data_IF_045390642392
#
_entry.id   IF_045390642392
#
_cell.length_a   1.000
_cell.length_b   1.000
_cell.length_c   1.000
_cell.angle_alpha   90.00
_cell.angle_beta   90.00
_cell.angle_gamma   90.00
#
_symmetry.space_group_name_H-M   'P 1'
#
loop_
_entity.id
_entity.type
_entity.pdbx_description
1 polymer ?
#
# COMPACT_ATOMS: atom_id res chain seq x y z
N UNK A 1 33.81 -17.90 -0.13
CA UNK A 1 35.01 -18.60 1.05
C UNK A 1 36.25 -18.09 0.81
N UNK A 2 36.76 -17.30 0.34
CA UNK A 2 38.12 -16.40 0.42
C UNK A 2 37.90 -15.28 1.16
N UNK A 3 36.81 -14.48 1.57
CA UNK A 3 36.46 -13.25 2.66
C UNK A 3 34.95 -13.27 2.94
N UNK A 4 35.26 -12.91 4.62
CA UNK A 4 33.65 -12.78 4.67
C UNK A 4 33.18 -11.69 4.95
N UNK A 5 33.77 -10.68 4.26
CA UNK A 5 33.09 -9.50 4.00
C UNK A 5 32.72 -9.54 2.36
N UNK A 6 33.07 -9.81 1.69
CA UNK A 6 33.16 -10.19 -0.02
C UNK A 6 31.64 -10.99 0.11
N UNK A 7 31.50 -11.88 1.14
CA UNK A 7 31.10 -13.40 0.86
C UNK A 7 29.63 -12.45 1.76
N UNK A 8 29.90 -11.38 2.82
CA UNK A 8 28.38 -11.00 2.58
C UNK A 8 27.72 -10.02 1.48
N UNK A 9 28.51 -9.20 1.07
CA UNK A 9 28.12 -8.31 -0.30
C UNK A 9 27.72 -8.98 -1.19
N UNK A 10 28.32 -10.49 -1.71
CA UNK A 10 27.69 -11.12 -2.61
C UNK A 10 26.14 -11.84 -2.16
N UNK A 11 26.19 -12.50 -1.12
CA UNK A 11 24.92 -12.92 -0.47
C UNK A 11 23.88 -11.67 -0.81
N UNK A 12 24.73 -10.54 -0.46
CA UNK A 12 23.19 -9.44 -0.39
C UNK A 12 22.74 -9.04 -2.10
N UNK A 13 23.72 -9.41 -2.81
CA UNK A 13 23.74 -8.96 -4.50
C UNK A 13 23.24 -10.48 -5.34
N UNK A 14 23.39 -11.27 -5.33
CA UNK A 14 22.81 -13.01 -5.58
C UNK A 14 21.74 -13.63 -4.83
N UNK A 15 20.91 -13.71 -5.47
CA UNK A 15 19.91 -15.35 -5.40
C UNK A 15 20.85 -16.41 -5.92
N UNK A 16 20.18 -17.16 -4.83
CA UNK A 16 20.78 -18.69 -5.33
C UNK A 16 20.18 -19.04 -6.90
N UNK A 17 19.06 -18.85 -7.09
CA UNK A 17 18.41 -18.86 -8.71
C UNK A 17 18.88 -18.10 -9.32
N UNK A 18 20.04 -17.48 -9.28
CA UNK A 18 20.93 -16.45 -10.67
C UNK A 18 21.68 -17.33 -11.33
N UNK A 19 22.40 -18.64 -10.28
CA UNK A 19 23.27 -19.61 -10.71
C UNK A 19 23.05 -20.20 -11.92
N UNK A 20 23.01 -20.62 -12.78
CA UNK A 20 22.82 -21.73 -13.95
C UNK A 20 23.30 -23.31 -13.82
N UNK A 21 24.44 -23.95 -13.20
CA UNK A 21 24.52 -24.78 -12.98
C UNK A 21 24.33 -25.43 -11.30
N UNK A 22 23.53 -26.25 -11.54
CA UNK A 22 22.66 -26.12 -9.89
C UNK A 22 23.87 -27.41 -8.82
N UNK A 23 25.47 -27.77 -9.62
CA UNK A 23 26.30 -27.73 -7.86
C UNK A 23 26.40 -26.14 -7.69
N UNK A 24 26.80 -24.98 -8.35
CA UNK A 24 26.66 -23.63 -7.86
C UNK A 24 25.13 -23.41 -6.72
N UNK A 25 23.93 -23.40 -7.54
CA UNK A 25 23.30 -23.13 -6.49
C UNK A 25 23.35 -24.13 -5.10
N UNK A 26 23.65 -25.42 -5.55
CA UNK A 26 23.87 -26.14 -4.06
C UNK A 26 24.96 -25.28 -3.10
N UNK A 27 25.80 -25.10 -3.42
CA UNK A 27 27.44 -24.32 -3.17
C UNK A 27 27.02 -23.11 -2.32
N UNK A 28 26.37 -22.31 -3.36
CA UNK A 28 25.62 -21.03 -2.82
C UNK A 28 25.24 -20.94 -1.23
N UNK A 29 24.10 -22.16 -2.08
CA UNK A 29 22.96 -22.49 -0.49
C UNK A 29 23.58 -22.98 0.66
N UNK A 30 24.55 -23.52 0.79
CA UNK A 30 25.29 -24.30 1.69
C UNK A 30 26.21 -23.20 2.51
N UNK A 31 26.76 -22.19 1.58
CA UNK A 31 27.55 -20.72 1.88
C UNK A 31 26.72 -19.84 2.56
N UNK A 32 25.20 -19.79 2.30
CA UNK A 32 24.51 -19.02 2.46
C UNK A 32 23.82 -19.08 4.26
N UNK A 33 23.67 -20.80 4.37
CA UNK A 33 23.63 -21.46 5.22
C UNK A 33 24.61 -20.93 6.83
N UNK A 34 25.45 -21.20 6.04
CA UNK A 34 26.83 -21.70 6.82
C UNK A 34 27.33 -20.03 7.55
N UNK A 35 26.97 -18.80 6.48
CA UNK A 35 26.80 -17.43 6.88
C UNK A 35 26.18 -16.64 8.30
N UNK A 36 24.91 -17.82 7.85
CA UNK A 36 23.85 -17.08 8.71
C UNK A 36 23.92 -17.51 9.86
N UNK A 37 24.50 -18.89 10.33
CA UNK A 37 24.71 -19.52 11.44
C UNK A 37 26.05 -18.67 11.60
N UNK A 38 26.53 -18.18 11.40
CA UNK A 38 27.84 -17.16 12.06
C UNK A 38 29.30 -18.15 12.50
N UNK A 39 29.37 -19.64 10.96
CA UNK A 39 30.21 -20.08 10.35
C UNK A 39 31.35 -19.61 9.71
N UNK A 40 32.61 -20.54 10.11
CA UNK A 40 33.56 -20.00 9.51
C UNK A 40 33.66 -20.65 7.91
N UNK A 41 33.81 -19.89 6.93
CA UNK A 41 33.50 -20.47 5.46
C UNK A 41 34.78 -20.15 4.65
N UNK A 42 35.43 -21.51 4.36
CA UNK A 42 36.61 -21.58 3.76
C UNK A 42 36.02 -23.15 3.05
N UNK A 43 37.26 -23.21 2.06
CA UNK A 43 37.25 -24.45 1.50
C UNK A 43 37.07 -25.81 2.27
N UNK A 44 37.75 -25.80 3.02
CA UNK A 44 37.27 -26.99 3.97
C UNK A 44 36.06 -27.11 4.53
N UNK A 45 35.65 -26.09 5.07
CA UNK A 45 34.18 -26.20 6.22
C UNK A 45 32.98 -26.24 5.35
N UNK A 46 32.88 -25.83 4.29
CA UNK A 46 32.21 -26.03 3.01
C UNK A 46 32.08 -27.92 2.40
N UNK A 47 33.23 -27.72 2.20
CA UNK A 47 33.21 -29.32 1.50
C UNK A 47 32.68 -30.56 2.82
N UNK A 48 33.34 -29.89 4.41
CA UNK A 48 32.44 -30.69 5.33
C UNK A 48 31.03 -30.57 5.24
N UNK A 49 30.19 -28.89 5.62
CA UNK A 49 29.43 -29.00 5.44
C UNK A 49 28.52 -29.88 4.06
N UNK A 50 29.12 -29.68 3.39
CA UNK A 50 28.16 -30.48 1.92
C UNK A 50 28.43 -32.28 1.66
N UNK A 51 29.26 -32.87 2.83
CA UNK A 51 29.60 -34.11 2.73
C UNK A 51 28.53 -34.17 4.04
N UNK A 52 27.75 -33.56 5.28
CA UNK A 52 27.72 -34.03 6.32
C UNK A 52 26.11 -33.92 5.88
N UNK A 53 25.64 -33.15 4.80
CA UNK A 53 24.57 -32.86 3.88
C UNK A 53 24.38 -34.03 2.63
N UNK A 54 25.06 -34.74 2.80
CA UNK A 54 25.16 -35.57 1.33
C UNK A 54 25.39 -35.10 0.03
N UNK A 55 25.92 -34.02 -0.12
CA UNK A 55 26.05 -33.27 -1.44
C UNK A 55 26.98 -33.00 -2.06
N UNK A 56 28.60 -33.48 -1.52
CA UNK A 56 29.48 -33.01 -1.38
C UNK A 56 29.42 -33.73 -3.06
N UNK A 57 29.32 -35.18 -3.48
CA UNK A 57 29.97 -35.82 -4.53
C UNK A 57 28.72 -34.70 -5.51
N UNK A 58 27.81 -34.56 -5.79
CA UNK A 58 26.57 -34.44 -6.58
C UNK A 58 27.02 -32.97 -6.83
N UNK A 59 28.01 -32.22 -5.88
CA UNK A 59 28.64 -30.62 -6.43
C UNK A 59 30.18 -30.67 -7.06
N UNK A 60 30.62 -32.13 -7.32
CA UNK A 60 31.81 -32.70 -7.74
C UNK A 60 33.03 -32.50 -6.56
N UNK A 61 32.94 -32.90 -5.27
CA UNK A 61 33.91 -33.65 -4.56
C UNK A 61 34.55 -31.87 -4.26
N UNK A 62 35.53 -32.01 -2.98
CA UNK A 62 36.18 -31.33 -2.73
C UNK A 62 37.14 -30.62 -3.92
N UNK A 63 37.67 -31.40 -4.82
CA UNK A 63 38.42 -31.28 -5.85
C UNK A 63 37.60 -30.35 -7.17
N UNK A 64 36.24 -29.96 -6.66
CA UNK A 64 35.85 -29.11 -7.63
C UNK A 64 35.72 -27.65 -6.70
N UNK A 65 34.93 -27.40 -5.43
CA UNK A 65 35.84 -26.59 -4.82
C UNK A 65 36.78 -26.11 -4.49
N UNK A 66 38.26 -26.62 -4.92
CA UNK A 66 39.51 -26.26 -5.04
C UNK A 66 39.40 -25.43 -6.16
N UNK A 67 38.73 -26.00 -7.46
CA UNK A 67 39.17 -25.28 -8.56
C UNK A 67 38.38 -24.10 -8.83
N UNK A 68 37.03 -24.26 -7.82
CA UNK A 68 36.61 -22.41 -8.04
C UNK A 68 37.02 -21.58 -6.70
N UNK A 69 37.91 -21.78 -5.90
CA UNK A 69 38.53 -21.26 -5.00
C UNK A 69 39.76 -20.74 -5.77
N UNK A 70 40.52 -21.99 -6.68
CA UNK A 70 41.46 -20.93 -7.79
C UNK A 70 41.31 -20.01 -8.55
N UNK A 71 40.20 -20.55 -9.51
CA UNK A 71 39.52 -19.71 -10.50
C UNK A 71 39.58 -18.15 -10.12
N UNK A 72 39.41 -17.56 -8.94
CA UNK A 72 39.30 -16.34 -8.52
C UNK A 72 40.28 -16.14 -8.08
N UNK A 73 41.06 -14.86 -8.41
CA UNK A 73 42.50 -14.15 -7.71
C UNK A 73 42.47 -14.05 -6.50
N UNK A 74 41.46 -12.98 -6.15
CA UNK A 74 41.69 -11.79 -5.35
C UNK A 74 39.54 -11.75 -4.93
N UNK A 75 39.42 -11.84 -3.45
CA UNK A 75 38.01 -11.82 -3.25
C UNK A 75 37.75 -10.70 -3.02
N UNK A 76 38.67 -9.20 -3.63
CA UNK A 76 37.99 -7.68 -3.36
C UNK A 76 37.25 -7.10 -4.73
N UNK A 77 37.27 -8.78 -5.54
CA UNK A 77 36.02 -7.96 -7.02
C UNK A 77 34.57 -9.20 -7.18
N UNK A 78 34.32 -9.11 -5.56
CA UNK A 78 32.79 -10.14 -5.28
C UNK A 78 31.84 -9.52 -5.57
N UNK A 79 31.34 -8.37 -5.83
CA UNK A 79 30.56 -7.46 -6.16
C UNK A 79 30.72 -7.76 -7.44
N UNK A 80 31.40 -7.33 -8.39
CA UNK A 80 31.47 -7.31 -9.62
C UNK A 80 31.17 -8.82 -10.26
N UNK A 81 31.84 -9.34 -9.99
CA UNK A 81 30.91 -10.96 -10.28
C UNK A 81 30.28 -11.24 -10.06
N UNK A 82 29.50 -10.78 -9.55
CA UNK A 82 27.99 -10.81 -8.62
C UNK A 82 27.08 -9.90 -9.58
N UNK A 83 27.27 -9.01 -10.22
CA UNK A 83 26.39 -7.88 -11.27
C UNK A 83 26.90 -9.02 -12.35
N UNK A 84 27.70 -9.68 -13.02
CA UNK A 84 27.91 -10.38 -14.12
C UNK A 84 26.55 -11.76 -14.13
N UNK A 85 26.94 -12.20 -13.47
CA UNK A 85 25.85 -13.57 -12.61
C UNK A 85 24.45 -12.95 -12.25
N UNK A 86 24.19 -11.57 -12.28
CA UNK A 86 22.98 -11.56 -12.26
C UNK A 86 22.34 -10.93 -13.39
N UNK A 87 23.13 -10.14 -14.43
CA UNK A 87 22.91 -9.81 -15.73
C UNK A 87 22.85 -10.98 -16.42
N UNK A 88 23.49 -12.15 -16.34
CA UNK A 88 23.35 -13.20 -17.26
C UNK A 88 22.17 -14.38 -16.77
N UNK A 89 21.97 -13.95 -15.71
CA UNK A 89 20.30 -14.77 -15.16
C UNK A 89 19.54 -13.75 -15.44
N UNK A 90 19.48 -12.36 -15.47
CA UNK A 90 18.23 -11.44 -16.50
C UNK A 90 18.18 -11.95 -17.27
N UNK A 91 18.97 -12.38 -18.59
CA UNK A 91 19.19 -12.47 -19.79
C UNK A 91 18.85 -13.95 -20.01
N UNK A 92 18.98 -14.49 -19.42
CA UNK A 92 18.58 -15.94 -18.95
C UNK A 92 16.64 -16.22 -18.79
N UNK A 93 16.28 -15.50 -17.47
CA UNK A 93 14.91 -14.79 -17.63
C UNK A 93 13.77 -14.04 -18.41
N UNK A 94 14.51 -13.32 -18.99
CA UNK A 94 13.84 -12.22 -20.63
C UNK A 94 13.25 -13.87 -21.38
N UNK A 95 14.86 -14.73 -21.81
CA UNK A 95 14.20 -15.87 -22.36
C UNK A 95 13.52 -16.73 -22.49
N UNK A 96 13.30 -17.03 -21.29
CA UNK A 96 12.25 -17.92 -20.29
C UNK A 96 11.13 -17.08 -20.21
N UNK A 97 10.95 -15.60 -20.85
CA UNK A 97 9.68 -14.97 -20.18
C UNK A 97 9.33 -14.95 -21.64
N UNK A 98 9.78 -14.97 -22.85
CA UNK A 98 9.79 -14.93 -24.16
C UNK A 98 9.14 -16.43 -24.55
N UNK A 99 9.35 -17.28 -24.06
CA UNK A 99 9.29 -18.22 -24.36
C UNK A 99 7.74 -18.93 -23.75
N UNK A 100 7.69 -18.44 -22.49
CA UNK A 100 6.37 -18.58 -21.97
C UNK A 100 5.49 -17.57 -22.45
N UNK A 101 5.46 -16.45 -23.07
CA UNK A 101 4.54 -15.90 -23.65
C UNK A 101 4.45 -16.36 -25.38
N UNK A 102 4.97 -17.03 -26.26
CA UNK A 102 4.71 -17.96 -27.10
C UNK A 102 3.83 -18.73 -26.96
N UNK A 103 4.20 -19.39 -25.88
CA UNK A 103 3.31 -20.69 -25.87
C UNK A 103 2.18 -20.04 -25.45
N UNK A 104 2.05 -18.78 -24.21
CA UNK A 104 0.62 -18.32 -24.51
C UNK A 104 -0.49 -18.18 -25.23
N UNK A 105 0.58 -17.45 -26.25
CA UNK A 105 -0.26 -17.15 -27.51
C UNK A 105 -0.69 -18.23 -28.30
N UNK A 106 0.11 -19.28 -28.33
CA UNK A 106 -0.81 -20.43 -28.95
C UNK A 106 -1.52 -21.32 -28.20
N UNK A 107 -2.13 -21.22 -26.86
CA UNK A 107 -2.76 -21.64 -25.92
C UNK A 107 -4.08 -21.16 -26.77
N UNK A 108 -4.82 -22.51 -27.14
CA UNK A 108 -6.31 -22.07 -27.44
C UNK A 108 -7.34 -22.24 -26.45
N UNK A 109 -7.05 -22.12 -24.87
CA UNK A 109 -8.02 -22.51 -23.53
C UNK A 109 -7.86 -21.05 -22.78
N UNK A 110 -8.52 -20.17 -22.22
CA UNK A 110 -8.35 -18.75 -21.31
C UNK A 110 -8.51 -17.70 -22.20
N UNK A 111 -8.83 -16.37 -21.48
CA UNK A 111 -9.53 -15.24 -22.35
C UNK A 111 -8.16 -14.76 -22.59
N UNK A 112 -7.66 -14.16 -24.05
CA UNK A 112 -7.28 -13.12 -23.91
C UNK A 112 -6.39 -12.08 -23.46
N UNK A 113 -7.40 -11.51 -22.65
CA UNK A 113 -7.39 -10.49 -21.68
C UNK A 113 -6.35 -11.19 -20.42
N UNK A 114 -6.53 -12.38 -20.02
CA UNK A 114 -6.14 -12.40 -18.68
C UNK A 114 -4.74 -13.34 -19.23
N UNK A 115 -4.01 -13.88 -20.51
CA UNK A 115 -2.66 -13.98 -21.07
C UNK A 115 -2.20 -12.85 -21.14
N UNK A 116 -2.54 -11.52 -21.82
CA UNK A 116 -1.75 -10.57 -21.42
C UNK A 116 -1.60 -9.74 -20.13
N UNK A 117 -2.31 -9.65 -19.23
CA UNK A 117 -2.29 -9.60 -17.95
C UNK A 117 -1.21 -10.51 -17.24
N UNK A 118 -1.38 -11.40 -17.27
CA UNK A 118 -0.04 -12.77 -17.09
C UNK A 118 1.45 -12.23 -17.20
N UNK A 119 1.46 -11.61 -18.79
CA UNK A 119 2.50 -11.26 -19.43
C UNK A 119 3.52 -9.74 -18.92
N UNK A 120 2.06 -9.14 -18.31
CA UNK A 120 2.37 -8.18 -17.72
C UNK A 120 3.07 -8.42 -16.36
N UNK A 121 2.65 -9.19 -15.61
CA UNK A 121 2.72 -9.54 -14.29
C UNK A 121 4.02 -10.27 -14.24
N UNK A 122 4.60 -11.44 -15.31
CA UNK A 122 5.58 -11.90 -15.17
C UNK A 122 6.94 -11.45 -15.70
N UNK A 123 6.84 -10.05 -16.58
CA UNK A 123 7.65 -9.13 -16.81
C UNK A 123 8.13 -8.28 -15.72
N UNK A 124 7.09 -7.57 -15.01
CA UNK A 124 7.03 -7.29 -13.72
C UNK A 124 7.69 -7.87 -12.67
N UNK A 125 7.60 -9.37 -12.39
CA UNK A 125 8.44 -10.00 -11.55
C UNK A 125 10.25 -10.34 -11.91
N UNK A 126 10.43 -10.50 -13.53
CA UNK A 126 11.40 -10.21 -13.90
C UNK A 126 12.29 -9.56 -13.53
N UNK A 127 11.47 -7.93 -13.78
CA UNK A 127 12.03 -6.77 -13.25
C UNK A 127 12.57 -6.02 -11.77
N UNK A 128 11.75 -7.18 -11.27
CA UNK A 128 11.54 -6.90 -9.70
C UNK A 128 12.89 -7.97 -9.01
N UNK A 129 13.50 -9.33 -9.70
CA UNK A 129 14.62 -9.84 -9.61
C UNK A 129 15.78 -9.22 -10.25
N UNK A 130 15.66 -8.44 -10.99
CA UNK A 130 17.05 -7.69 -12.08
C UNK A 130 17.30 -6.43 -11.66
N UNK A 131 16.34 -5.86 -10.46
CA UNK A 131 16.52 -4.76 -9.38
C UNK A 131 17.43 -5.70 -8.31
N UNK A 132 18.81 -5.54 -8.13
CA UNK A 132 19.47 -5.69 -6.72
C UNK A 132 18.71 -4.41 -5.90
N UNK A 133 18.30 -4.79 -4.69
CA UNK A 133 18.23 -3.89 -3.86
C UNK A 133 19.17 -2.96 -3.69
N UNK A 134 18.48 -1.51 -4.55
CA UNK A 134 19.33 -0.22 -4.73
C UNK A 134 19.68 -0.21 -2.70
N UNK A 135 20.69 -0.49 -2.99
CA UNK A 135 20.96 -0.02 -1.08
C UNK A 135 20.29 1.45 -0.85
N UNK A 136 19.15 1.29 -0.13
CA UNK A 136 18.74 2.50 0.20
C UNK A 136 19.30 3.35 1.01
N UNK A 137 19.95 4.50 0.41
CA UNK A 137 21.14 4.98 1.06
C UNK A 137 20.85 5.36 2.69
N UNK A 138 21.70 4.99 2.95
CA UNK A 138 22.23 5.78 4.56
C UNK A 138 22.59 6.57 4.27
N UNK A 139 21.40 7.71 5.42
CA UNK A 139 21.83 9.19 5.81
C UNK A 139 22.68 9.26 6.95
N UNK A 140 23.49 9.83 6.89
CA UNK A 140 24.65 10.43 7.77
C UNK A 140 23.14 11.34 8.89
N UNK A 141 23.48 11.17 9.89
CA UNK A 141 22.06 12.23 10.74
C UNK A 141 22.17 13.69 10.51
N UNK A 142 23.57 14.12 9.98
CA UNK A 142 23.62 16.08 9.79
C UNK A 142 23.20 16.34 8.50
N UNK A 143 23.29 15.41 7.37
CA UNK A 143 22.70 15.04 5.92
C UNK A 143 20.86 14.64 6.12
N UNK A 144 20.45 14.21 6.86
CA UNK A 144 19.20 14.11 7.15
C UNK A 144 18.26 14.90 7.56
N UNK A 145 18.62 15.63 8.78
CA UNK A 145 18.15 16.60 9.68
C UNK A 145 18.67 18.27 8.35
N UNK A 146 19.28 18.26 7.76
CA UNK A 146 20.09 19.37 7.17
C UNK A 146 18.90 19.54 5.96
N UNK A 147 17.81 18.98 5.50
CA UNK A 147 16.86 19.05 4.64
C UNK A 147 15.90 19.70 5.74
N UNK A 148 15.26 20.65 5.66
CA UNK A 148 14.00 21.01 5.87
C UNK A 148 12.88 20.74 5.56
N UNK A 149 12.65 20.08 6.57
CA UNK A 149 10.95 19.44 6.37
C UNK A 149 10.23 19.87 6.40
N UNK A 150 9.34 20.11 4.93
CA UNK A 150 8.08 20.82 5.06
C UNK A 150 7.22 19.73 4.51
N UNK A 151 6.00 20.38 5.10
CA UNK A 151 4.77 19.15 5.10
C UNK A 151 4.47 19.27 3.95
N UNK A 152 4.17 18.30 2.66
CA UNK A 152 3.84 18.33 1.48
C UNK A 152 1.88 18.10 1.54
N UNK A 153 1.33 18.95 1.75
CA UNK A 153 0.12 19.03 1.93
C UNK A 153 -0.61 19.21 0.87
N UNK A 154 -1.00 18.17 0.42
CA UNK A 154 -3.20 17.95 -0.39
C UNK A 154 -3.87 18.63 0.23
N UNK A 155 -4.53 18.65 1.58
CA UNK A 155 -4.88 19.55 2.03
C UNK A 155 -4.50 20.09 3.15
N UNK A 156 -4.23 21.53 3.25
CA UNK A 156 -3.80 22.14 4.82
C UNK A 156 -3.82 21.65 6.30
N UNK A 157 -3.24 21.20 6.46
CA UNK A 157 -3.83 20.59 8.18
C UNK A 157 -4.55 19.26 8.23
N UNK A 158 -4.76 18.91 7.14
CA UNK A 158 -5.45 17.71 7.09
C UNK A 158 -5.08 16.35 6.61
N UNK A 159 -4.69 16.49 5.44
CA UNK A 159 -3.79 15.32 4.71
C UNK A 159 -3.14 15.82 3.78
N UNK A 160 -1.99 15.12 3.61
CA UNK A 160 -0.08 15.23 3.88
C UNK A 160 -0.05 14.08 2.12
N UNK A 161 0.23 14.35 1.09
CA UNK A 161 1.06 13.45 0.13
C UNK A 161 1.22 12.16 0.90
N UNK A 162 0.22 11.03 0.56
CA UNK A 162 1.33 9.64 1.23
C UNK A 162 0.76 9.13 2.05
N UNK A 163 -0.47 10.11 3.04
CA UNK A 163 -1.34 9.25 3.97
C UNK A 163 -2.11 8.82 3.32
N UNK A 164 -2.40 7.90 4.45
CA UNK A 164 -3.39 6.48 4.54
C UNK A 164 -4.37 6.93 5.91
N UNK A 165 -5.61 6.94 5.58
CA UNK A 165 -7.12 7.81 6.42
C UNK A 165 -7.86 6.60 6.18
N UNK A 166 -8.24 5.86 7.01
CA UNK A 166 -9.70 5.34 7.39
C UNK A 166 -10.55 5.70 8.42
N UNK A 167 -11.77 6.23 7.53
CA UNK A 167 -12.91 6.59 8.31
C UNK A 167 -13.94 5.55 8.72
N UNK A 168 -14.35 5.63 9.94
CA UNK A 168 -15.30 4.79 10.51
C UNK A 168 -16.18 5.49 11.07
N UNK A 169 -17.62 4.76 11.09
CA UNK A 169 -19.20 4.75 11.82
C UNK A 169 -19.36 3.34 11.89
N UNK A 170 -20.43 3.69 12.52
CA UNK A 170 -21.81 2.90 11.94
C UNK A 170 -22.67 2.79 11.08
N UNK A 171 -23.15 1.45 10.45
CA UNK A 171 -24.51 2.39 9.50
C UNK A 171 -25.06 3.19 9.28
N UNK A 172 -25.33 4.18 8.13
CA UNK A 172 -25.62 5.50 8.41
C UNK A 172 -25.33 6.64 9.67
N UNK A 173 -23.90 6.48 9.68
CA UNK A 173 -23.10 7.57 10.27
C UNK A 173 -22.84 8.69 9.41
N UNK A 174 -22.87 8.45 8.23
CA UNK A 174 -22.53 9.56 7.57
C UNK A 174 -21.03 9.34 6.82
N UNK A 175 -20.34 8.60 7.22
CA UNK A 175 -19.03 8.27 6.83
C UNK A 175 -18.83 8.61 5.05
N UNK A 176 -19.44 7.53 4.29
CA UNK A 176 -19.68 7.82 2.99
C UNK A 176 -19.67 9.28 2.14
N UNK A 177 -20.86 9.97 3.13
CA UNK A 177 -21.39 11.61 2.48
C UNK A 177 -19.91 12.34 3.45
N UNK A 178 -19.22 11.89 3.92
CA UNK A 178 -18.43 13.01 4.39
C UNK A 178 -16.86 12.83 3.11
N UNK A 179 -16.92 11.54 2.97
CA UNK A 179 -15.64 11.17 1.94
C UNK A 179 -16.19 11.68 0.29
N UNK A 180 -17.78 12.07 0.11
CA UNK A 180 -18.04 12.58 -0.74
C UNK A 180 -18.07 13.94 -0.99
N UNK A 181 -18.12 14.48 -0.03
CA UNK A 181 -17.71 16.11 0.60
C UNK A 181 -16.46 16.53 0.37
N UNK A 182 -15.19 15.95 1.23
CA UNK A 182 -14.17 15.47 1.07
C UNK A 182 -13.30 15.70 -0.56
N UNK A 183 -13.82 14.81 -1.31
CA UNK A 183 -13.20 14.32 -2.76
C UNK A 183 -14.24 15.24 -3.20
N UNK A 184 -15.17 16.17 -3.48
CA UNK A 184 -15.54 17.18 -4.16
C UNK A 184 -14.93 18.79 -3.98
N UNK A 185 -15.05 18.86 -2.29
CA UNK A 185 -14.24 20.18 -1.94
C UNK A 185 -12.91 19.86 -2.89
N UNK A 186 -12.23 19.08 -2.67
CA UNK A 186 -10.64 18.77 -3.10
C UNK A 186 -10.88 18.98 -4.13
N UNK A 187 -11.03 18.42 -4.95
CA UNK A 187 -11.26 18.43 -6.33
C UNK A 187 -11.69 19.83 -6.67
N UNK A 188 -12.49 20.74 -6.30
CA UNK A 188 -12.73 21.94 -6.48
C UNK A 188 -12.01 23.08 -6.03
N UNK A 189 -11.33 22.61 -5.41
CA UNK A 189 -10.25 23.44 -4.63
C UNK A 189 -10.68 24.48 -3.69
N UNK A 190 -11.28 23.70 -2.57
CA UNK A 190 -11.86 23.82 -1.60
C UNK A 190 -11.32 23.02 -0.54
N UNK A 191 -11.44 23.41 0.60
CA UNK A 191 -11.08 23.05 1.51
C UNK A 191 -12.07 22.21 2.34
N UNK A 192 -12.64 20.88 2.86
CA UNK A 192 -13.82 20.37 3.16
C UNK A 192 -14.64 21.05 4.48
N UNK A 193 -13.76 21.34 5.17
CA UNK A 193 -14.43 21.72 6.52
C UNK A 193 -14.41 23.22 6.65
N UNK A 194 -13.01 24.59 6.14
CA UNK A 194 -13.29 25.49 5.99
C UNK A 194 -13.75 26.33 4.94
N UNK A 195 -13.60 25.58 3.69
CA UNK A 195 -13.78 26.15 2.55
C UNK A 195 -13.14 27.11 1.92
N UNK A 196 -12.24 27.05 2.30
CA UNK A 196 -10.93 27.89 2.39
C UNK A 196 -10.27 27.80 0.76
N UNK A 197 -9.93 28.54 -0.21
CA UNK A 197 -9.05 28.15 -1.26
C UNK A 197 -8.19 27.10 -1.16
N UNK A 198 -7.98 26.09 -1.88
CA UNK A 198 -6.99 25.37 -1.89
C UNK A 198 -6.64 24.69 -3.68
N UNK A 199 -5.01 24.31 -3.40
CA UNK A 199 -4.93 24.21 -4.90
C UNK A 199 -5.67 22.52 -5.40
N UNK A 200 -6.43 22.68 -6.29
CA UNK A 200 -7.50 21.39 -7.03
C UNK A 200 -6.72 20.63 -7.17
N UNK A 201 -7.19 19.24 -6.30
CA UNK A 201 -6.83 17.95 -6.45
C UNK A 201 -7.26 17.03 -7.86
N UNK A 202 -6.56 15.99 -8.54
CA UNK A 202 -6.70 15.36 -9.09
C UNK A 202 -7.86 13.71 -7.86
N UNK A 203 -8.91 14.21 -8.01
CA UNK A 203 -9.21 12.48 -7.23
C UNK A 203 -9.86 11.73 -8.23
N UNK A 204 -9.51 10.20 -7.50
CA UNK A 204 -10.37 9.18 -7.81
C UNK A 204 -11.03 8.21 -6.98
N UNK A 205 -12.33 8.46 -7.36
CA UNK A 205 -13.51 7.42 -6.18
C UNK A 205 -13.18 6.51 -7.06
N UNK A 206 -12.90 5.23 -5.87
CA UNK A 206 -13.80 4.09 -6.51
C UNK A 206 -14.80 3.43 -5.90
N UNK A 207 -15.74 3.26 -5.99
CA UNK A 207 -16.86 2.73 -4.57
C UNK A 207 -17.06 1.47 -5.44
N UNK A 208 -16.82 0.33 -4.13
CA UNK A 208 -17.06 -0.60 -4.49
C UNK A 208 -18.76 -1.31 -3.94
N UNK A 209 -19.07 -0.21 -3.39
CA UNK A 209 -20.75 -0.47 -2.78
C UNK A 209 -21.61 -0.23 -3.94
N UNK A 210 -21.81 1.00 -4.28
CA UNK A 210 -23.12 1.69 -4.80
C UNK A 210 -22.49 1.57 -6.06
N UNK A 211 -23.23 1.03 -7.39
CA UNK A 211 -23.94 1.72 -8.19
C UNK A 211 -24.07 3.38 -9.01
N UNK A 212 -23.67 3.05 -10.07
CA UNK A 212 -23.71 4.69 -10.80
C UNK A 212 -24.40 5.80 -10.43
N UNK A 213 -25.78 4.94 -10.57
CA UNK A 213 -27.47 6.00 -10.37
C UNK A 213 -27.13 6.09 -8.90
N UNK A 214 -26.76 5.74 -7.82
CA UNK A 214 -26.47 6.06 -6.64
C UNK A 214 -25.54 6.78 -6.15
N UNK A 215 -24.44 6.66 -6.74
CA UNK A 215 -23.12 7.72 -6.52
C UNK A 215 -23.95 8.84 -7.47
N UNK A 216 -24.21 8.50 -8.86
CA UNK A 216 -24.48 10.08 -9.42
C UNK A 216 -25.39 10.63 -8.24
N UNK A 217 -26.59 10.41 -8.06
CA UNK A 217 -27.41 10.94 -6.96
C UNK A 217 -26.71 11.37 -5.99
N UNK A 218 -25.70 10.97 -5.17
CA UNK A 218 -25.24 11.27 -4.05
C UNK A 218 -23.99 12.54 -4.16
N UNK A 219 -23.21 12.82 -5.23
CA UNK A 219 -22.37 13.22 -5.80
C UNK A 219 -22.85 14.88 -6.35
N UNK A 220 -23.94 14.74 -7.31
CA UNK A 220 -24.25 15.52 -8.00
C UNK A 220 -24.91 17.05 -7.44
N UNK A 221 -25.34 16.73 -5.45
CA UNK A 221 -25.98 18.27 -5.02
C UNK A 221 -24.63 18.45 -4.81
N UNK A 222 -23.25 18.00 -4.07
CA UNK A 222 -22.35 18.60 -3.54
C UNK A 222 -21.96 19.25 -5.05
N UNK A 223 -21.83 19.00 -5.94
CA UNK A 223 -20.85 19.27 -7.30
C UNK A 223 -21.58 20.45 -7.41
N UNK A 224 -23.11 20.62 -7.33
CA UNK A 224 -23.84 21.85 -7.57
C UNK A 224 -23.28 23.00 -6.92
N UNK A 225 -23.42 22.63 -5.06
CA UNK A 225 -22.75 23.20 -4.25
C UNK A 225 -21.49 23.86 -4.37
N UNK A 226 -20.49 23.58 -5.17
CA UNK A 226 -19.17 23.71 -5.42
C UNK A 226 -19.07 24.87 -6.66
N UNK A 227 -20.18 24.60 -7.26
CA UNK A 227 -20.29 25.50 -8.78
C UNK A 227 -21.47 26.55 -8.00
N UNK A 228 -22.00 26.82 -7.60
CA UNK A 228 -23.06 27.73 -6.75
C UNK A 228 -21.71 28.58 -5.83
N UNK A 229 -20.81 27.98 -5.67
CA UNK A 229 -19.57 29.08 -4.77
C UNK A 229 -18.50 29.24 -5.83
N UNK A 230 -18.96 29.24 -6.85
CA UNK A 230 -17.82 29.71 -8.07
C UNK A 230 -16.65 28.94 -8.17
N UNK A 231 -16.48 27.50 -7.31
CA UNK A 231 -15.46 26.29 -7.61
C UNK A 231 -15.89 25.34 -8.76
N UNK A 232 -15.58 25.25 -9.60
CA UNK A 232 -16.12 24.56 -10.78
C UNK A 232 -14.89 23.25 -10.67
N UNK A 233 -15.48 22.07 -10.64
CA UNK A 233 -14.58 20.98 -11.16
C UNK A 233 -14.30 21.05 -12.43
N UNK A 234 -12.69 20.90 -13.13
CA UNK A 234 -12.52 21.06 -14.24
C UNK A 234 -12.12 19.45 -14.66
N UNK A 235 -12.48 18.79 -16.01
CA UNK A 235 -12.94 17.55 -16.40
C UNK A 235 -11.37 17.45 -16.10
N UNK A 236 -11.58 16.07 -15.65
CA UNK A 236 -10.10 15.09 -15.35
C UNK A 236 -10.17 15.38 -13.77
N UNK A 237 -10.55 16.59 -13.09
CA UNK A 237 -10.25 16.79 -11.77
C UNK A 237 -10.48 15.57 -11.10
N UNK A 238 -11.58 14.95 -11.02
CA UNK A 238 -12.84 13.75 -10.67
C UNK A 238 -12.92 13.01 -11.18
N UNK A 239 -12.80 11.52 -11.36
CA UNK A 239 -12.88 10.33 -12.06
C UNK A 239 -13.72 9.37 -10.74
N UNK A 240 -14.65 8.96 -11.33
CA UNK A 240 -15.48 8.10 -10.45
C UNK A 240 -15.63 6.79 -11.22
N UNK A 241 -15.40 5.52 -10.38
CA UNK A 241 -15.76 4.31 -10.95
C UNK A 241 -16.49 3.84 -9.92
N UNK A 242 -17.75 2.71 -10.67
CA UNK A 242 -17.99 2.35 -9.36
C UNK A 242 -18.20 0.71 -9.90
N UNK A 243 -18.19 -0.01 -8.84
CA UNK A 243 -17.78 -1.69 -8.80
C UNK A 243 -19.06 -2.33 -7.44
N UNK A 244 -20.01 -2.51 -8.08
CA UNK A 244 -21.41 -2.45 -6.57
C UNK A 244 -21.10 -4.07 -6.20
N UNK A 245 -20.74 -5.04 -7.18
CA UNK A 245 -20.71 -6.41 -6.29
C UNK A 245 -19.09 -6.41 -5.83
N UNK A 246 -17.83 -5.09 -5.75
CA UNK A 246 -16.74 -5.45 -5.23
C UNK A 246 -15.91 -5.76 -5.96
N UNK A 247 -14.61 -5.48 -5.37
CA UNK A 247 -13.26 -5.93 -6.17
C UNK A 247 -12.65 -7.03 -5.35
N UNK A 248 -11.39 -7.44 -5.98
CA UNK A 248 -10.85 -9.10 -5.39
C UNK A 248 -9.42 -8.61 -5.52
N UNK A 249 -8.84 -7.57 -4.78
CA UNK A 249 -7.46 -6.99 -5.18
C UNK A 249 -6.38 -8.21 -4.71
N UNK A 250 -7.01 -8.89 -3.98
CA UNK A 250 -5.76 -10.55 -3.97
C UNK A 250 -5.95 -11.47 -5.71
N UNK A 251 -6.51 -10.73 -6.19
CA UNK A 251 -6.66 -11.20 -7.49
C UNK A 251 -5.57 -10.17 -8.86
N UNK A 252 -4.71 -11.17 -9.22
CA UNK A 252 -3.88 -10.40 -10.06
C UNK A 252 -4.69 -9.80 -11.31
N UNK A 253 -5.95 -9.84 -11.56
CA UNK A 253 -6.78 -9.28 -12.93
C UNK A 253 -7.22 -7.50 -12.31
N UNK A 254 -7.85 -7.57 -10.82
CA UNK A 254 -8.30 -6.58 -9.96
C UNK A 254 -7.40 -5.76 -9.59
N UNK A 255 -6.11 -6.45 -8.94
CA UNK A 255 -5.12 -5.26 -8.94
C UNK A 255 -4.55 -4.80 -10.50
N UNK A 256 -4.20 -5.64 -11.52
CA UNK A 256 -3.71 -4.61 -12.71
C UNK A 256 -4.64 -3.88 -13.29
N UNK A 257 -6.32 -3.92 -12.67
CA UNK A 257 -7.34 -3.30 -13.00
C UNK A 257 -6.77 -1.73 -12.21
N UNK A 258 -6.84 -2.06 -11.01
CA UNK A 258 -6.29 -0.87 -9.75
C UNK A 258 -5.24 -0.07 -10.80
N UNK A 259 -4.19 -0.58 -11.22
CA UNK A 259 -3.22 -0.05 -11.25
C UNK A 259 -2.52 0.50 -12.22
N UNK A 260 -3.60 -0.08 -13.53
CA UNK A 260 -4.06 0.90 -14.77
C UNK A 260 -4.59 2.29 -14.63
N UNK A 261 -5.57 1.97 -13.44
CA UNK A 261 -6.56 3.47 -13.21
C UNK A 261 -5.74 4.31 -12.11
N UNK A 262 -4.76 4.08 -11.47
CA UNK A 262 -3.37 4.77 -10.78
C UNK A 262 -2.60 5.25 -12.10
N UNK A 263 -2.08 4.65 -12.91
CA UNK A 263 -0.86 5.16 -13.87
C UNK A 263 -1.69 6.16 -14.63
N UNK A 264 -2.95 5.60 -15.36
CA UNK A 264 -3.68 6.78 -16.15
C UNK A 264 -3.72 8.03 -15.66
N UNK A 265 -4.38 7.96 -14.60
CA UNK A 265 -4.89 9.09 -13.74
C UNK A 265 -4.05 9.75 -13.18
N UNK A 266 -3.06 9.45 -12.20
CA UNK A 266 -2.60 9.68 -11.12
C UNK A 266 -2.96 10.70 -10.72
N UNK A 267 -3.75 10.39 -9.77
CA UNK A 267 -4.82 10.61 -8.80
C UNK A 267 -3.35 11.21 -7.32
N UNK A 268 -4.01 12.73 -6.98
CA UNK A 268 -3.47 13.14 -6.05
C UNK A 268 -4.28 12.00 -4.67
N UNK A 269 -5.15 12.02 -4.55
CA UNK A 269 -6.16 11.61 -3.17
C UNK A 269 -7.30 10.52 -4.69
N UNK A 270 -6.89 9.09 -3.76
CA UNK A 270 -7.39 7.55 -4.10
C UNK A 270 -8.48 7.76 -2.94
N UNK A 271 -9.82 7.86 -2.83
CA UNK A 271 -10.54 7.13 -2.33
C UNK A 271 -11.21 5.54 -2.83
N UNK A 272 -10.80 4.64 -1.96
CA UNK A 272 -11.51 3.45 -2.16
C UNK A 272 -12.26 2.97 -1.02
N UNK A 273 -12.77 1.85 -1.57
CA UNK A 273 -14.14 1.05 -0.29
C UNK A 273 -15.44 0.76 -0.44
N UNK A 274 -15.81 0.56 0.43
CA UNK A 274 -15.09 0.21 1.91
C UNK A 274 -14.46 -0.86 2.22
N UNK A 275 -13.44 -1.09 3.23
CA UNK A 275 -12.62 -2.36 3.17
C UNK A 275 -12.89 -3.50 2.89
N UNK A 276 -14.42 -3.85 3.48
CA UNK A 276 -15.13 -5.44 3.26
C UNK A 276 -14.88 -5.73 2.00
N UNK A 277 -15.51 -5.08 0.92
CA UNK A 277 -15.53 -5.23 -0.45
C UNK A 277 -13.73 -5.67 -1.42
N UNK A 278 -13.22 -5.54 -0.61
CA UNK A 278 -11.55 -5.35 -1.52
C UNK A 278 -11.08 -6.45 -1.78
N UNK A 279 -11.96 -7.49 -0.94
CA UNK A 279 -11.39 -8.99 -1.03
C UNK A 279 -12.71 -9.63 -0.76
N UNK A 280 -12.89 -10.94 -1.25
CA UNK A 280 -13.92 -12.12 -1.33
C UNK A 280 -14.01 -12.77 -0.20
N UNK A 281 -13.04 -12.85 0.80
CA UNK A 281 -12.64 -13.86 2.14
C UNK A 281 -13.07 -13.57 3.02
N UNK A 282 -12.48 -14.10 4.23
CA UNK A 282 -13.05 -13.44 5.32
C UNK A 282 -12.79 -12.38 6.23
N UNK A 283 -13.51 -11.34 6.57
CA UNK A 283 -13.18 -10.06 6.94
C UNK A 283 -12.41 -10.17 7.89
N UNK A 284 -12.05 -11.27 8.86
CA UNK A 284 -11.23 -11.05 9.83
C UNK A 284 -9.65 -11.69 9.42
N UNK A 285 -9.42 -12.07 8.15
CA UNK A 285 -8.55 -12.69 8.03
C UNK A 285 -7.13 -11.91 7.62
N UNK A 286 -5.78 -12.53 8.70
CA UNK A 286 -5.23 -11.02 8.00
C UNK A 286 -4.32 -11.03 7.30
N UNK A 287 -3.87 -12.52 6.90
CA UNK A 287 -3.44 -12.45 5.43
C UNK A 287 -3.69 -11.87 3.96
N UNK A 288 -5.48 -12.12 4.17
CA UNK A 288 -5.81 -11.59 2.87
C UNK A 288 -5.90 -9.93 3.09
N UNK A 289 -6.13 -9.34 3.82
CA UNK A 289 -5.94 -7.99 4.62
C UNK A 289 -4.77 -7.27 4.33
N UNK A 290 -3.70 -8.19 4.75
CA UNK A 290 -2.04 -8.28 4.22
C UNK A 290 -1.92 -8.18 2.79
N UNK A 291 -2.19 -8.51 1.95
CA UNK A 291 -2.15 -8.61 -0.07
C UNK A 291 -3.20 -7.61 -0.48
N UNK A 292 -3.61 -7.03 0.70
CA UNK A 292 -5.14 -6.08 -0.19
C UNK A 292 -4.07 -4.35 0.33
N UNK A 293 -3.52 -4.72 1.30
CA UNK A 293 -2.59 -3.71 1.88
C UNK A 293 -1.68 -3.48 0.95
N UNK A 294 -0.86 -4.15 0.89
CA UNK A 294 0.60 -4.51 -0.18
C UNK A 294 -0.17 -3.80 -1.90
N UNK A 295 -1.03 -4.25 -2.48
CA UNK A 295 -1.62 -3.63 -3.52
C UNK A 295 -2.34 -1.91 -3.21
N UNK A 296 -2.63 -1.43 -2.24
CA UNK A 296 -3.23 -0.03 -2.17
C UNK A 296 -2.03 0.37 -1.91
N UNK A 297 -0.89 -0.02 -0.92
CA UNK A 297 0.78 1.07 -0.61
C UNK A 297 1.17 0.74 -2.12
N UNK A 298 1.19 0.11 -3.24
CA UNK A 298 1.69 0.15 -4.51
C UNK A 298 1.34 1.01 -4.96
N UNK A 299 -0.41 1.23 -5.35
CA UNK A 299 -1.35 1.74 -5.68
C UNK A 299 -0.84 3.22 -5.56
N UNK A 300 -0.67 3.72 -4.01
CA UNK A 300 -0.11 4.77 -3.54
C UNK A 300 1.27 5.39 -4.06
N UNK A 301 1.99 4.28 -3.54
CA UNK A 301 3.36 4.89 -3.82
C UNK A 301 3.38 5.23 -5.59
N UNK A 302 2.52 4.40 -6.71
CA UNK A 302 2.91 4.54 -8.21
C UNK A 302 2.32 6.05 -8.42
N UNK A 303 1.09 6.53 -7.91
CA UNK A 303 1.00 7.69 -8.06
C UNK A 303 0.89 9.34 -6.95
N UNK A 304 2.02 8.84 -6.10
CA UNK A 304 2.77 9.73 -5.24
C UNK A 304 0.78 10.29 -4.49
N UNK A 305 0.28 9.59 -3.99
CA UNK A 305 -1.20 9.84 -3.85
C UNK A 305 -1.43 9.93 -2.01
N UNK A 306 -1.99 10.45 -1.25
CA UNK A 306 -2.92 9.72 -0.61
C UNK A 306 -3.71 9.31 -0.57
N UNK A 307 -4.20 8.13 0.74
CA UNK A 307 -5.66 6.94 0.61
C UNK A 307 -6.63 7.36 1.20
N UNK A 308 -7.62 7.35 0.73
CA UNK A 308 -8.68 7.59 1.89
C UNK A 308 -10.06 6.43 1.83
N UNK A 309 -9.91 5.45 2.62
CA UNK A 309 -10.75 4.40 3.09
C UNK A 309 -12.00 4.83 3.66
N UNK A 310 -13.30 3.76 3.67
CA UNK A 310 -14.26 3.71 4.63
C UNK A 310 -14.27 2.21 5.18
N UNK A 311 -14.70 2.62 6.38
CA UNK A 311 -14.59 1.17 7.06
C UNK A 311 -15.85 1.05 8.25
N UNK A 312 -16.47 -0.15 8.62
CA UNK A 312 -17.97 0.27 9.71
C UNK A 312 -17.12 -0.32 10.86
N UNK A 313 -17.34 0.29 11.90
CA UNK A 313 -16.99 -0.32 13.14
C UNK A 313 -18.27 -1.11 13.53
N UNK A 314 -17.62 -1.97 14.56
CA UNK A 314 -17.85 -3.04 15.20
C UNK A 314 -19.41 -2.89 15.74
N UNK A 315 -20.37 -3.94 15.87
CA UNK A 315 -21.49 -4.00 16.65
C UNK A 315 -21.48 -3.23 18.09
N UNK A 316 -21.99 -2.70 18.69
CA UNK A 316 -22.14 -2.53 19.86
C UNK A 316 -22.25 -4.11 20.96
N UNK A 317 -21.80 -4.10 22.14
CA UNK A 317 -21.40 -5.22 22.24
C UNK A 317 -22.51 -5.49 24.46
N UNK A 318 -22.80 -3.93 24.43
CA UNK A 318 -23.58 -3.49 25.47
C UNK A 318 -22.35 -3.63 26.79
N UNK A 319 -21.18 -3.89 26.74
CA UNK A 319 -20.32 -3.29 27.88
C UNK A 319 -19.98 -2.36 27.90
N UNK A 320 -19.72 -1.03 26.78
CA UNK A 320 -19.02 -0.05 27.73
C UNK A 320 -20.32 1.19 26.83
N UNK A 321 -20.26 2.17 27.77
CA UNK A 321 -20.59 3.51 27.46
C UNK A 321 -20.63 4.05 26.02
N UNK A 322 -19.76 4.16 25.02
CA UNK A 322 -19.63 3.77 23.53
C UNK A 322 -19.02 2.95 23.20
N UNK A 323 -19.68 2.95 21.85
CA UNK A 323 -19.39 2.03 20.60
C UNK A 323 -17.81 2.07 20.46
N UNK A 324 -16.76 0.79 20.09
CA UNK A 324 -15.75 0.88 20.06
C UNK A 324 -16.00 1.42 17.70
N UNK A 325 -15.06 2.61 17.61
CA UNK A 325 -14.86 3.10 16.36
C UNK A 325 -14.05 2.58 15.74
N UNK A 326 -13.05 1.48 16.06
CA UNK A 326 -12.24 0.67 15.27
C UNK A 326 -12.91 0.06 14.08
N UNK A 327 -11.70 -0.33 12.98
CA UNK A 327 -12.31 -0.93 12.26
C UNK A 327 -12.85 -2.15 12.24
N UNK A 328 -13.92 -2.75 12.20
CA UNK A 328 -14.16 -4.27 12.19
C UNK A 328 -13.65 -4.81 11.19
N UNK A 329 -13.50 -6.44 11.19
CA UNK A 329 -12.61 -7.16 10.50
C UNK A 329 -10.93 -6.76 11.17
N UNK A 330 -10.27 -7.35 10.38
CA UNK A 330 -8.86 -7.45 10.60
C UNK A 330 -7.80 -6.41 11.49
N UNK A 331 -7.14 -6.82 12.75
CA UNK A 331 -6.37 -6.58 13.21
C UNK A 331 -5.57 -5.32 12.59
N UNK A 332 -5.28 -5.71 11.23
CA UNK A 332 -4.18 -4.96 10.49
C UNK A 332 -4.86 -3.53 10.14
N UNK A 333 -6.26 -3.95 9.61
CA UNK A 333 -6.99 -2.30 9.11
C UNK A 333 -6.81 -1.15 10.58
N UNK A 334 -6.10 -1.59 11.87
CA UNK A 334 -6.21 -0.79 13.02
C UNK A 334 -4.93 -0.19 13.12
N UNK A 335 -3.73 -0.85 12.02
CA UNK A 335 -2.39 -1.06 12.86
C UNK A 335 -1.60 -0.36 11.40
N UNK A 336 -2.86 -0.19 9.82
CA UNK A 336 -1.91 -0.26 8.50
C UNK A 336 -1.90 1.45 8.33
N UNK A 337 -3.15 2.10 8.50
CA UNK A 337 -3.25 3.64 8.25
C UNK A 337 -2.36 4.66 9.57
N UNK A 338 -1.98 5.69 8.76
CA UNK A 338 -1.14 6.91 9.73
C UNK A 338 -2.66 7.41 10.75
N UNK A 339 -3.43 7.43 9.96
CA UNK A 339 -4.80 7.99 10.66
C UNK A 339 -6.26 7.72 10.43
N UNK A 340 -6.56 7.29 11.65
CA UNK A 340 -8.01 6.57 11.42
C UNK A 340 -8.67 7.92 12.69
N UNK A 341 -10.41 7.82 11.89
CA UNK A 341 -11.04 8.96 12.51
C UNK A 341 -12.49 8.10 12.75
N UNK A 342 -13.07 8.17 13.56
CA UNK A 342 -14.57 7.77 13.74
C UNK A 342 -15.81 8.54 13.62
N UNK A 343 -16.56 8.19 13.42
CA UNK A 343 -18.02 9.36 13.31
C UNK A 343 -18.76 8.33 14.42
N UNK A 344 -19.34 9.38 15.77
CA UNK A 344 -20.46 8.88 16.52
C UNK A 344 -21.45 10.00 16.59
N UNK A 345 -22.95 9.78 16.98
CA UNK A 345 -23.92 10.70 17.42
C UNK A 345 -23.08 11.33 19.01
N UNK A 346 -23.39 12.42 18.82
CA UNK A 346 -23.31 13.57 20.25
C UNK A 346 -24.15 13.09 20.97
N UNK A 347 -24.08 12.45 22.37
CA UNK A 347 -24.96 11.99 23.13
C UNK A 347 -24.78 13.28 24.19
N UNK A 348 -26.61 13.88 23.64
CA UNK A 348 -26.86 15.10 24.65
C UNK A 348 -28.44 15.09 23.91
N UNK A 349 -29.09 15.14 25.70
CA UNK A 349 -30.19 14.75 26.26
C UNK A 349 -31.22 15.97 25.30
N UNK A 350 -30.55 16.74 25.19
CA UNK A 350 -31.12 18.24 24.97
C UNK A 350 -31.72 18.99 23.71
N UNK A 351 -31.94 18.09 22.51
CA UNK A 351 -32.71 18.82 21.30
C UNK A 351 -32.49 18.23 19.86
N UNK A 352 -33.39 18.07 18.91
CA UNK A 352 -34.12 17.88 17.82
C UNK A 352 -33.08 18.11 16.62
N UNK A 353 -32.31 19.02 17.12
CA UNK A 353 -31.12 19.66 16.33
C UNK A 353 -29.81 19.09 16.49
N UNK A 354 -29.29 18.29 17.68
CA UNK A 354 -28.30 17.64 18.19
C UNK A 354 -28.39 16.36 17.35
N UNK A 355 -29.41 15.88 17.15
CA UNK A 355 -29.42 14.34 16.49
C UNK A 355 -28.90 14.49 14.83
N UNK A 356 -28.63 15.31 14.81
CA UNK A 356 -27.89 15.70 13.29
C UNK A 356 -25.88 15.81 13.64
N UNK A 357 -25.80 15.86 14.64
CA UNK A 357 -24.11 16.18 14.98
C UNK A 357 -23.77 15.12 15.35
N UNK A 358 -21.94 14.79 15.03
CA UNK A 358 -21.35 13.91 15.16
C UNK A 358 -19.92 14.28 15.94
N UNK A 359 -19.45 13.75 16.57
CA UNK A 359 -17.94 13.75 16.97
C UNK A 359 -16.93 12.61 16.06
N UNK A 360 -16.26 13.60 16.27
CA UNK A 360 -15.29 12.99 15.27
C UNK A 360 -13.63 12.66 16.34
N UNK A 361 -14.09 11.27 16.66
CA UNK A 361 -12.98 10.88 17.49
C UNK A 361 -11.91 9.71 16.51
N UNK A 362 -10.80 10.75 17.16
CA UNK A 362 -9.65 9.75 16.64
C UNK A 362 -9.28 8.30 17.39
N UNK A 363 -9.03 7.81 16.56
CA UNK A 363 -8.63 5.95 17.22
C UNK A 363 -7.23 6.09 16.72
N UNK A 364 -6.64 6.07 15.95
CA UNK A 364 -5.00 6.12 15.72
C UNK A 364 -4.77 7.91 14.91
N UNK A 365 -3.44 7.92 15.17
CA UNK A 365 -2.27 9.09 14.42
C UNK A 365 -2.42 10.02 15.26
N UNK A 366 -1.99 9.77 16.77
CA UNK A 366 -2.14 10.67 18.50
C UNK A 366 -0.42 11.04 17.77
N UNK A 367 0.07 10.78 16.67
CA UNK A 367 1.80 11.34 16.78
C UNK A 367 2.29 12.15 15.93
N UNK A 368 1.16 12.86 15.37
CA UNK A 368 1.31 13.57 14.62
C UNK A 368 -0.12 14.88 14.11
N UNK A 369 0.31 16.37 14.13
CA UNK A 369 -1.26 17.34 14.42
C UNK A 369 -1.98 16.76 13.18
N UNK A 370 -3.07 17.09 13.41
CA UNK A 370 -3.59 17.27 12.05
C UNK A 370 -5.24 17.89 12.49
N UNK A 371 -5.73 19.20 12.23
CA UNK A 371 -6.45 20.04 12.42
C UNK A 371 -7.88 19.52 12.00
N UNK A 372 -8.41 18.13 11.87
CA UNK A 372 -9.38 17.85 11.98
C UNK A 372 -10.59 17.91 12.73
N UNK A 373 -12.03 18.38 12.36
CA UNK A 373 -12.60 19.35 13.49
C UNK A 373 -13.23 18.40 14.32
N UNK A 374 -13.58 18.60 15.77
CA UNK A 374 -13.93 17.28 16.68
C UNK A 374 -15.40 17.26 16.83
N UNK A 375 -15.88 18.23 15.83
CA UNK A 375 -17.46 18.02 16.03
C UNK A 375 -18.24 18.52 14.51
N UNK A 376 -18.84 17.68 13.67
CA UNK A 376 -19.60 18.14 12.94
C UNK A 376 -20.68 17.98 12.91
N UNK A 377 -21.73 19.04 12.46
CA UNK A 377 -23.04 18.66 11.96
C UNK A 377 -23.88 18.78 10.66
N UNK A 378 -24.68 18.42 10.22
CA UNK A 378 -25.31 18.80 8.92
C UNK A 378 -25.77 20.60 9.24
N UNK A 379 -25.17 20.69 7.59
CA UNK A 379 -25.08 22.30 7.19
C UNK A 379 -26.22 21.94 6.04
N UNK A 380 -26.35 23.55 5.61
CA UNK A 380 -27.30 23.89 4.66
C UNK A 380 -26.69 23.63 3.02
N UNK A 381 -25.53 24.08 3.24
CA UNK A 381 -25.12 24.02 2.01
C UNK A 381 -23.49 22.40 1.85
N UNK A 382 -23.36 22.16 2.60
CA UNK A 382 -22.89 20.81 2.75
C UNK A 382 -22.75 20.45 4.21
N UNK A 383 -22.99 18.94 3.24
CA UNK A 383 -23.54 18.06 4.61
C UNK A 383 -22.59 17.80 5.67
N UNK A 384 -21.55 18.12 5.69
CA UNK A 384 -20.85 18.19 7.35
C UNK A 384 -20.11 19.48 7.22
N UNK A 385 -20.21 20.30 8.79
CA UNK A 385 -19.46 21.68 8.73
C UNK A 385 -19.19 21.68 9.93
N UNK A 386 -17.95 21.59 10.23
CA UNK A 386 -17.22 22.02 11.66
C UNK A 386 -18.43 22.76 12.92
N UNK A 387 -18.44 22.19 14.21
CA UNK A 387 -19.56 22.49 14.82
C UNK A 387 -18.77 22.77 16.05
N UNK A 388 -19.38 23.77 17.35
CA UNK A 388 -18.67 23.30 18.37
C UNK A 388 -19.93 23.96 19.74
N UNK A 389 -20.21 22.38 20.30
CA UNK A 389 -21.69 22.10 20.77
C UNK A 389 -21.59 23.46 22.04
N UNK A 390 -22.58 23.91 22.49
CA UNK A 390 -22.33 24.82 23.44
C UNK A 390 -22.06 24.09 24.61
N UNK A 391 -21.44 25.26 25.78
CA UNK A 391 -20.55 24.57 26.13
C UNK A 391 -21.39 23.94 27.73
N UNK A 392 -21.69 22.46 27.81
CA UNK A 392 -22.45 22.51 29.23
C UNK A 392 -20.99 21.95 29.97
N UNK A 393 -20.73 22.26 30.72
CA UNK A 393 -19.99 22.68 31.43
C UNK A 393 -19.11 21.31 32.81
N UNK A 394 -19.09 19.87 32.26
CA UNK A 394 -18.83 18.99 32.23
C UNK A 394 -18.17 17.66 31.17
N UNK A 395 -16.94 17.47 31.64
CA UNK A 395 -16.03 16.51 30.96
C UNK A 395 -14.60 17.19 30.03
N UNK A 396 -13.72 17.90 30.27
CA UNK A 396 -12.66 17.78 29.38
C UNK A 396 -12.27 16.03 29.05
N UNK A 397 -12.25 15.89 27.87
CA UNK A 397 -12.01 14.83 27.63
C UNK A 397 -10.71 14.18 27.56
N UNK A 398 -10.31 13.30 27.99
CA UNK A 398 -8.76 13.15 28.73
C UNK A 398 -9.17 11.48 27.39
#
# INVERSE_FOLDING_TARGET
>A
MLSRAACAEVLAAVAPEAFYKPPHVTIFNAITHMFLQGHRIDQITVAKYLADAGDLERVGGASYLYVLVRAVPTAANGDYYATIVQDRALRRGLIELGARVVQMGYATEGETSELVERTVVLSRELRDRGMAADELPTLDLHDFLAVKHAYDWLVPGLLERGDRLILTAAEGGGKSTLMRQIAICSAAGLDPFTQKPIDPLRVLILDCENGEAATRRALAPLAQTATRWNHRIASGQLSIECQPAGVDLTKAQDRAWLMRRVEKLKPEMLIIGPVYRLHAGNPNDEELARKVTVVIDEARATAGCAVLMEAHAPHHNGFSKHRDLRPAGSSLWKRWPEFGYGLRPVDDELSAEQDRARAVVPWRGARDERDWPTYLKQGSDWPWTPYKPPYNGSEAVA
#
